data_IF_376843907136
#
_entry.id   IF_376843907136
#
_cell.length_a   1.000
_cell.length_b   1.000
_cell.length_c   1.000
_cell.angle_alpha   90.00
_cell.angle_beta   90.00
_cell.angle_gamma   90.00
#
_symmetry.space_group_name_H-M   'P 1'
#
loop_
_entity.id
_entity.type
_entity.pdbx_description
1 polymer ?
#
# COMPACT_ATOMS: atom_id res chain seq x y z
N UNK A 1 -44.46 -24.35 12.26
CA UNK A 1 -44.06 -22.60 11.59
C UNK A 1 -43.45 -22.50 13.00
N UNK A 2 -41.96 -21.50 13.25
CA UNK A 2 -41.08 -21.27 11.95
C UNK A 2 -39.94 -21.39 12.52
N UNK A 3 -39.24 -22.01 11.51
CA UNK A 3 -37.79 -21.88 11.97
C UNK A 3 -36.53 -20.47 11.98
N UNK A 4 -36.41 -20.05 13.05
CA UNK A 4 -35.92 -18.71 12.56
C UNK A 4 -33.95 -19.31 12.60
N UNK A 5 -33.57 -19.19 11.19
CA UNK A 5 -32.04 -19.88 11.38
C UNK A 5 -31.07 -18.42 11.30
N UNK A 6 -30.44 -18.55 12.25
CA UNK A 6 -29.51 -17.34 12.60
C UNK A 6 -28.39 -17.17 11.60
N UNK A 7 -28.73 -16.65 10.50
CA UNK A 7 -27.96 -15.92 9.35
C UNK A 7 -26.70 -15.27 10.77
N UNK A 8 -25.44 -16.17 9.72
CA UNK A 8 -24.07 -16.52 10.16
C UNK A 8 -23.60 -14.84 9.58
N UNK A 9 -23.42 -13.72 10.04
CA UNK A 9 -22.93 -12.45 9.18
C UNK A 9 -21.43 -13.08 8.56
N UNK A 10 -21.18 -13.33 7.82
CA UNK A 10 -19.60 -14.12 6.95
C UNK A 10 -18.60 -12.28 7.04
N UNK A 11 -18.13 -12.41 7.97
CA UNK A 11 -17.17 -11.50 8.09
C UNK A 11 -16.33 -11.86 6.98
N UNK A 12 -16.15 -11.08 5.87
CA UNK A 12 -15.34 -11.21 4.76
C UNK A 12 -14.08 -10.24 5.36
N UNK A 13 -13.05 -11.08 5.40
CA UNK A 13 -11.82 -10.63 6.02
C UNK A 13 -11.02 -10.03 4.36
N UNK A 14 -11.13 -8.96 4.81
CA UNK A 14 -10.45 -7.83 3.58
C UNK A 14 -9.09 -8.47 3.18
N UNK A 15 -8.84 -9.06 1.72
CA UNK A 15 -7.30 -9.44 1.60
C UNK A 15 -6.54 -8.25 1.16
N UNK A 16 -5.34 -8.16 1.55
CA UNK A 16 -4.84 -6.84 0.89
C UNK A 16 -3.35 -7.87 0.42
N UNK A 17 -2.88 -7.10 -0.82
CA UNK A 17 -1.89 -7.54 -1.49
C UNK A 17 -0.32 -7.39 -0.45
N UNK A 18 0.55 -8.08 -1.10
CA UNK A 18 2.08 -7.48 -0.04
C UNK A 18 2.18 -5.97 -0.51
N UNK A 19 2.49 -5.99 -2.00
CA UNK A 19 2.27 -4.20 -2.33
C UNK A 19 1.77 -3.50 -1.46
N UNK A 20 0.31 -3.68 -1.07
CA UNK A 20 -0.43 -2.72 0.12
C UNK A 20 -0.21 -2.88 0.88
N UNK A 21 0.35 -3.62 1.58
CA UNK A 21 1.08 -4.13 3.23
C UNK A 21 2.43 -2.93 3.03
N UNK A 22 3.12 -3.13 2.16
CA UNK A 22 4.11 -2.48 1.72
C UNK A 22 4.30 -1.04 2.11
N UNK A 23 2.96 -0.47 1.79
CA UNK A 23 3.21 1.01 2.19
C UNK A 23 3.64 1.63 3.74
N UNK A 24 3.03 0.70 4.47
CA UNK A 24 2.82 0.95 5.90
C UNK A 24 4.43 0.58 6.40
N UNK A 25 4.82 0.22 6.11
CA UNK A 25 6.33 0.40 6.84
C UNK A 25 7.38 1.72 6.26
N UNK A 26 7.35 1.80 5.19
CA UNK A 26 7.44 3.02 4.51
C UNK A 26 7.49 4.21 5.07
N UNK A 27 5.95 4.43 4.94
CA UNK A 27 5.43 5.66 5.67
C UNK A 27 5.68 5.10 7.04
N UNK A 28 5.85 4.75 7.38
CA UNK A 28 6.36 4.90 8.78
C UNK A 28 7.82 5.04 9.26
N UNK A 29 8.79 4.30 8.35
CA UNK A 29 9.87 4.96 8.39
C UNK A 29 10.37 6.25 7.79
N UNK A 30 9.64 7.31 6.87
CA UNK A 30 9.72 8.35 6.23
C UNK A 30 9.13 9.83 7.13
N UNK A 31 8.27 8.98 8.50
CA UNK A 31 7.79 9.87 9.48
C UNK A 31 8.83 10.42 10.29
N UNK A 32 10.05 9.75 10.42
CA UNK A 32 11.32 9.75 11.41
C UNK A 32 12.30 9.98 10.52
N UNK A 33 12.89 9.41 9.87
CA UNK A 33 13.92 9.34 8.81
C UNK A 33 13.87 10.55 7.51
N UNK A 34 14.55 11.35 7.27
CA UNK A 34 14.06 12.77 6.50
C UNK A 34 14.86 12.04 5.06
N UNK A 35 16.33 10.93 5.02
CA UNK A 35 17.08 11.17 4.27
C UNK A 35 16.58 9.59 3.33
N UNK A 36 15.51 9.24 3.70
CA UNK A 36 14.67 8.38 2.69
C UNK A 36 14.04 8.24 1.55
N UNK A 37 14.42 7.87 0.55
CA UNK A 37 14.28 8.08 -1.02
C UNK A 37 14.03 6.52 -1.38
N UNK A 38 12.61 6.68 -1.95
CA UNK A 38 12.20 5.63 -2.50
C UNK A 38 12.92 5.73 -4.45
N UNK A 39 13.16 5.18 -4.91
CA UNK A 39 13.79 4.59 -6.49
C UNK A 39 12.95 3.75 -7.05
N UNK A 40 12.47 3.78 -8.51
CA UNK A 40 11.12 3.71 -8.80
C UNK A 40 11.32 3.39 -10.30
N UNK A 41 10.89 2.41 -11.37
CA UNK A 41 11.27 2.23 -12.61
C UNK A 41 9.93 2.77 -13.16
N UNK A 42 8.76 1.98 -11.96
CA UNK A 42 7.52 2.07 -12.47
C UNK A 42 6.69 2.73 -11.24
N UNK A 43 6.89 3.60 -10.71
CA UNK A 43 5.83 4.04 -9.54
C UNK A 43 4.18 3.89 -9.75
N UNK A 44 3.81 3.65 -10.92
CA UNK A 44 2.49 4.32 -11.40
C UNK A 44 1.37 2.82 -11.24
N UNK A 45 1.96 1.91 -12.06
CA UNK A 45 1.77 0.55 -12.46
C UNK A 45 1.82 -0.69 -11.76
N UNK A 46 3.14 -0.76 -11.09
CA UNK A 46 3.88 -1.87 -10.58
C UNK A 46 4.05 -2.19 -9.14
N UNK A 47 4.50 -0.95 -8.67
CA UNK A 47 5.16 -0.50 -7.51
C UNK A 47 3.69 -0.09 -6.23
N UNK A 48 2.37 0.20 -7.02
CA UNK A 48 1.44 0.61 -5.65
C UNK A 48 1.84 1.05 -4.85
N UNK A 49 2.77 2.21 -5.10
CA UNK A 49 3.10 2.68 -3.73
C UNK A 49 2.69 4.15 -3.70
N UNK A 50 1.26 4.08 -4.28
CA UNK A 50 0.26 5.59 -4.07
C UNK A 50 0.34 6.41 -2.63
N UNK A 51 0.13 5.33 -1.70
CA UNK A 51 0.16 5.50 -0.63
C UNK A 51 1.13 6.41 0.10
N UNK A 52 2.19 6.20 -0.12
CA UNK A 52 3.62 6.46 0.54
C UNK A 52 4.07 7.84 -0.78
N UNK A 53 3.66 8.04 -2.09
CA UNK A 53 3.57 9.51 -2.79
C UNK A 53 3.02 10.11 -2.57
N UNK A 54 1.85 10.20 -2.15
CA UNK A 54 0.98 11.27 -1.78
C UNK A 54 0.87 12.41 -0.63
N UNK A 55 1.77 11.89 1.06
CA UNK A 55 2.02 12.33 1.76
C UNK A 55 3.65 12.90 1.36
N UNK A 56 4.42 11.85 0.70
CA UNK A 56 5.91 12.20 0.16
C UNK A 56 6.15 12.14 -1.41
N UNK A 57 6.04 12.89 -2.26
CA UNK A 57 6.36 13.11 -3.69
C UNK A 57 7.41 13.65 -3.75
N UNK A 58 8.20 14.62 -3.08
CA UNK A 58 9.85 14.68 -3.32
C UNK A 58 10.40 13.74 -2.70
N UNK A 59 10.14 12.82 -1.95
CA UNK A 59 11.01 11.28 -1.56
C UNK A 59 10.90 10.57 -2.63
N UNK A 60 10.12 10.64 -4.20
CA UNK A 60 10.50 9.39 -5.29
C UNK A 60 11.37 9.71 -6.15
N UNK A 61 12.27 9.25 -6.52
CA UNK A 61 12.98 9.23 -8.33
C UNK A 61 12.16 8.60 -8.75
N UNK A 62 11.50 8.61 -10.03
CA UNK A 62 11.28 8.03 -11.07
C UNK A 62 11.91 7.70 -12.29
N UNK A 63 13.01 6.51 -12.21
CA UNK A 63 13.57 6.49 -13.21
C UNK A 63 13.69 5.66 -14.48
N UNK A 64 12.30 5.51 -14.49
CA UNK A 64 11.85 4.93 -16.10
C UNK A 64 12.40 2.95 -16.52
N UNK A 65 12.45 2.70 -17.50
CA UNK A 65 12.39 1.30 -18.16
C UNK A 65 13.87 1.08 -17.83
N UNK A 66 14.74 2.01 -17.48
CA UNK A 66 16.53 1.88 -17.54
C UNK A 66 16.62 1.12 -15.99
N UNK A 67 16.92 -0.34 -15.74
CA UNK A 67 17.46 -0.94 -14.71
C UNK A 67 18.67 -0.23 -14.19
#
# INVERSE_FOLDING_TARGET
>A
MSADTPHQETQTAVKFSNLEIMNKPLINIAQYDKDIIILTADSSISGKIDQFAKPYPEDIIEVGIAE
#
